data_IF_412920966549
#
_entry.id   IF_412920966549
#
_cell.length_a   1.000
_cell.length_b   1.000
_cell.length_c   1.000
_cell.angle_alpha   90.00
_cell.angle_beta   90.00
_cell.angle_gamma   90.00
#
_symmetry.space_group_name_H-M   'P 1'
#
loop_
_entity.id
_entity.type
_entity.pdbx_description
1 polymer ?
#
# COMPACT_ATOMS: atom_id res chain seq x y z
N UNK A 1 -14.03 -4.41 -44.52
CA UNK A 1 -15.20 -3.08 -43.02
C UNK A 1 -14.15 -3.31 -41.72
N UNK A 2 -13.80 -2.45 -41.38
CA UNK A 2 -12.90 -2.11 -40.01
C UNK A 2 -13.57 -2.77 -38.88
N UNK A 3 -12.36 -3.54 -38.15
CA UNK A 3 -12.73 -4.66 -37.00
C UNK A 3 -12.77 -3.54 -35.60
N UNK A 4 -13.23 -4.11 -34.98
CA UNK A 4 -12.58 -3.50 -33.68
C UNK A 4 -12.62 -4.17 -32.52
N UNK A 5 -11.13 -4.40 -32.01
CA UNK A 5 -10.53 -4.66 -31.44
C UNK A 5 -10.15 -3.75 -30.61
N UNK A 6 -11.02 -2.67 -29.71
CA UNK A 6 -11.20 -2.14 -28.26
C UNK A 6 -10.56 -2.34 -27.59
N UNK A 7 -9.01 -2.07 -27.96
CA UNK A 7 -7.96 -2.30 -26.47
C UNK A 7 -8.18 -1.18 -26.01
N UNK A 8 -8.99 -1.00 -24.91
CA UNK A 8 -8.98 0.10 -23.58
C UNK A 8 -8.94 -1.06 -22.61
N UNK A 9 -9.00 -2.24 -22.24
CA UNK A 9 -8.77 -2.46 -20.71
C UNK A 9 -8.28 -2.28 -19.71
N UNK A 10 -8.81 -0.96 -19.42
CA UNK A 10 -8.10 -0.47 -18.14
C UNK A 10 -9.27 -0.55 -17.04
N UNK A 11 -8.17 -1.77 -16.04
CA UNK A 11 -9.17 -1.98 -14.94
C UNK A 11 -10.49 -0.86 -14.10
N UNK A 12 -11.25 -0.75 -14.46
CA UNK A 12 -12.68 -0.13 -13.63
C UNK A 12 -12.38 -0.79 -11.88
N UNK A 13 -11.36 0.19 -11.68
CA UNK A 13 -11.41 0.11 -9.78
C UNK A 13 -13.00 0.77 -9.54
N UNK A 14 -13.40 -0.50 -8.72
CA UNK A 14 -14.05 -0.12 -7.86
C UNK A 14 -14.39 0.07 -6.69
N UNK A 15 -14.50 1.71 -6.37
CA UNK A 15 -14.39 2.19 -4.85
C UNK A 15 -15.34 2.13 -3.98
N UNK A 16 -15.41 2.31 -2.49
CA UNK A 16 -14.24 2.27 -1.96
C UNK A 16 -13.70 0.34 -2.30
N UNK A 17 -12.18 0.24 -2.30
CA UNK A 17 -12.05 -0.92 -2.45
C UNK A 17 -10.64 -1.24 -0.97
N UNK A 18 -10.21 -2.27 -0.76
CA UNK A 18 -9.38 -2.58 0.27
C UNK A 18 -8.24 -3.00 -0.50
N UNK A 19 -7.06 -1.97 -1.02
CA UNK A 19 -5.85 -2.02 -1.39
C UNK A 19 -4.75 -2.09 -0.21
N UNK A 20 -3.79 -3.44 -0.80
CA UNK A 20 -2.57 -3.96 0.10
C UNK A 20 -1.40 -2.78 -0.79
N UNK A 21 -0.63 -2.74 0.33
CA UNK A 21 0.74 -1.97 0.24
C UNK A 21 1.67 -2.65 0.74
N UNK A 22 2.68 -3.25 0.31
CA UNK A 22 4.26 -3.76 1.10
C UNK A 22 4.89 -2.80 1.31
N UNK A 23 5.25 -2.52 2.79
CA UNK A 23 6.42 -1.75 2.96
C UNK A 23 6.81 -1.99 3.64
N UNK A 24 8.58 -2.27 3.44
CA UNK A 24 9.37 -2.66 3.78
C UNK A 24 10.85 -1.61 4.66
N UNK A 25 11.11 -1.69 5.68
CA UNK A 25 11.64 -0.94 6.67
C UNK A 25 13.32 -1.98 7.98
N UNK A 26 13.25 -0.39 8.23
CA UNK A 26 14.22 -1.42 9.47
C UNK A 26 13.84 -1.95 10.64
N UNK A 27 12.55 -1.58 10.70
CA UNK A 27 12.19 -1.61 12.47
C UNK A 27 10.67 -2.31 12.22
N UNK A 28 9.81 -2.85 12.70
CA UNK A 28 8.79 -2.93 12.90
C UNK A 28 7.46 -2.44 13.21
N UNK A 29 8.24 -2.39 14.20
CA UNK A 29 7.17 -1.34 15.12
C UNK A 29 7.00 0.25 14.98
N UNK A 30 8.19 0.72 14.44
CA UNK A 30 8.17 2.03 13.71
C UNK A 30 7.12 1.85 12.05
N UNK A 31 7.34 1.13 11.94
CA UNK A 31 6.32 0.73 10.35
C UNK A 31 4.75 0.54 10.42
N UNK A 32 4.45 -0.21 11.53
CA UNK A 32 3.13 -0.12 12.44
C UNK A 32 2.82 1.17 12.55
N UNK A 33 3.60 2.15 13.34
CA UNK A 33 3.51 3.30 13.52
C UNK A 33 2.79 4.48 12.47
N UNK A 34 3.94 3.95 11.67
CA UNK A 34 3.47 4.75 10.53
C UNK A 34 2.36 4.63 9.71
N UNK A 35 2.53 3.12 9.36
CA UNK A 35 1.21 2.86 8.54
C UNK A 35 0.16 3.42 9.14
N UNK A 36 0.20 3.08 10.16
CA UNK A 36 -1.63 3.45 10.96
C UNK A 36 -1.37 5.15 10.97
N UNK A 37 -0.76 5.72 11.60
CA UNK A 37 -0.28 7.57 11.59
C UNK A 37 -0.95 8.00 9.92
N UNK A 38 -0.55 7.04 8.86
CA UNK A 38 -1.03 7.11 7.23
C UNK A 38 -2.42 6.80 6.85
N UNK A 39 -2.72 5.61 7.59
CA UNK A 39 -3.90 5.24 7.24
C UNK A 39 -4.94 6.42 7.88
N UNK A 40 -4.52 6.43 8.90
CA UNK A 40 -5.46 7.67 10.16
C UNK A 40 -6.79 7.08 10.21
N UNK A 41 -7.77 7.49 10.15
CA UNK A 41 -9.78 7.24 10.12
C UNK A 41 -10.11 5.81 9.15
N UNK A 42 -9.29 5.95 7.81
CA UNK A 42 -9.40 4.39 7.48
C UNK A 42 -9.64 3.17 7.84
N UNK A 43 -10.34 2.49 7.29
CA UNK A 43 -10.38 0.95 8.00
C UNK A 43 -8.86 0.37 7.59
N UNK A 44 -7.90 -0.51 8.11
CA UNK A 44 -7.18 -0.88 8.01
C UNK A 44 -6.56 -2.16 8.89
N UNK A 45 -5.99 -2.86 7.98
CA UNK A 45 -5.19 -3.83 9.08
C UNK A 45 -3.69 -3.69 8.29
N UNK A 46 -3.25 -4.72 9.71
CA UNK A 46 -1.62 -4.31 9.52
C UNK A 46 -1.02 -6.05 9.84
N UNK A 47 -0.56 -6.55 8.56
CA UNK A 47 -0.07 -7.84 9.06
C UNK A 47 1.35 -7.94 8.60
N UNK A 48 1.76 -8.26 9.75
CA UNK A 48 3.76 -8.63 9.81
C UNK A 48 4.34 -9.41 8.50
N UNK A 49 4.45 -9.24 7.11
CA UNK A 49 5.30 -10.05 6.58
C UNK A 49 5.99 -10.76 7.30
N UNK A 50 6.71 -11.85 6.04
CA UNK A 50 7.84 -12.52 6.28
C UNK A 50 9.30 -12.20 6.74
N UNK A 51 9.67 -12.49 7.90
CA UNK A 51 11.19 -12.10 8.01
C UNK A 51 12.22 -12.39 7.11
N UNK A 52 12.77 -11.02 6.36
CA UNK A 52 13.46 -11.78 5.35
C UNK A 52 15.07 -12.02 5.75
N UNK A 53 15.48 -13.41 5.22
CA UNK A 53 16.10 -14.45 5.95
C UNK A 53 17.60 -13.74 6.74
N UNK A 54 18.09 -12.26 6.59
CA UNK A 54 19.22 -11.40 7.02
C UNK A 54 18.99 -11.14 8.19
N UNK A 55 17.66 -10.67 8.60
CA UNK A 55 17.13 -9.93 9.99
C UNK A 55 17.47 -8.38 9.77
N UNK A 56 17.91 -8.15 8.72
CA UNK A 56 18.22 -6.42 8.50
C UNK A 56 16.84 -5.43 8.29
N UNK A 57 15.88 -6.17 7.40
CA UNK A 57 14.67 -5.58 7.42
C UNK A 57 13.75 -6.46 7.85
N UNK A 58 12.62 -5.43 7.86
CA UNK A 58 11.20 -6.21 8.03
C UNK A 58 9.93 -5.80 7.35
N UNK A 59 9.53 -6.89 6.89
CA UNK A 59 8.10 -6.38 5.89
C UNK A 59 6.97 -6.19 6.73
N UNK A 60 6.10 -5.29 6.22
CA UNK A 60 5.04 -5.06 6.76
C UNK A 60 3.80 -5.06 5.83
N UNK A 61 2.38 -5.64 5.71
CA UNK A 61 1.38 -5.35 4.49
C UNK A 61 0.76 -4.42 5.39
N UNK A 62 0.17 -3.93 4.50
CA UNK A 62 -0.87 -2.80 5.17
C UNK A 62 -1.95 -2.70 4.09
N UNK A 63 -3.54 -2.88 4.52
CA UNK A 63 -4.30 -3.04 3.83
C UNK A 63 -5.14 -2.26 4.37
N UNK A 64 -5.49 -1.29 3.70
CA UNK A 64 -6.51 -0.21 3.85
C UNK A 64 -7.70 0.23 2.83
N UNK A 65 -8.80 0.36 3.57
CA UNK A 65 -9.71 0.47 2.67
C UNK A 65 -9.88 2.18 1.99
N UNK A 66 -9.47 2.16 0.69
CA UNK A 66 -9.08 3.23 0.05
C UNK A 66 -10.92 3.82 -0.91
N UNK A 67 -10.87 4.93 -0.62
CA UNK A 67 -12.48 5.89 -1.28
C UNK A 67 -12.04 5.97 -2.56
N UNK A 68 -10.93 6.21 -3.31
CA UNK A 68 -11.05 6.57 -4.83
C UNK A 68 -9.59 6.51 -4.65
N UNK A 69 -8.88 6.93 -6.04
CA UNK A 69 -7.95 7.06 -6.78
C UNK A 69 -7.12 8.14 -5.69
N UNK A 70 -7.31 8.90 -5.52
CA UNK A 70 -6.65 9.89 -4.87
C UNK A 70 -6.51 9.99 -3.50
N UNK A 71 -7.32 8.92 -2.87
CA UNK A 71 -7.00 8.84 -1.70
C UNK A 71 -5.95 7.17 -1.38
N UNK A 72 -5.92 6.76 -2.68
CA UNK A 72 -4.78 5.67 -2.99
C UNK A 72 -3.62 6.38 -2.99
N UNK A 73 -3.59 7.32 -3.84
CA UNK A 73 -2.37 7.59 -4.29
C UNK A 73 -1.42 8.76 -3.22
N UNK A 74 -2.34 9.12 -2.74
CA UNK A 74 -2.21 9.77 -1.36
C UNK A 74 -1.47 8.82 0.00
N UNK A 75 -1.94 7.64 0.04
CA UNK A 75 -1.67 6.92 1.23
C UNK A 75 -0.10 6.33 0.22
N UNK A 76 0.08 5.98 -0.78
CA UNK A 76 1.20 5.51 -1.26
C UNK A 76 2.42 6.99 -1.25
N UNK A 77 2.12 7.76 -1.19
CA UNK A 77 2.99 9.01 -1.94
C UNK A 77 3.99 9.38 -0.07
N UNK A 78 2.89 8.90 0.94
CA UNK A 78 2.97 9.29 2.04
C UNK A 78 4.05 8.20 2.63
N UNK A 79 3.52 6.70 2.30
CA UNK A 79 4.49 5.90 3.09
C UNK A 79 5.74 6.23 2.24
N UNK A 80 5.60 6.06 0.65
CA UNK A 80 7.16 6.42 0.57
C UNK A 80 7.85 7.74 0.75
N UNK A 81 7.07 8.79 1.32
CA UNK A 81 7.96 9.74 2.12
C UNK A 81 8.50 9.50 3.51
N UNK A 82 7.87 8.54 4.19
CA UNK A 82 8.03 8.50 5.80
C UNK A 82 9.33 7.92 6.31
N UNK A 83 10.48 8.32 6.96
CA UNK A 83 11.41 8.12 7.10
C UNK A 83 12.12 6.46 7.51
N UNK A 84 11.18 5.75 8.48
CA UNK A 84 11.13 4.50 8.34
C UNK A 84 11.02 3.82 7.87
N UNK A 85 10.28 3.87 6.74
CA UNK A 85 9.59 3.56 5.31
C UNK A 85 10.99 3.48 3.74
N UNK A 86 11.26 2.28 3.89
CA UNK A 86 12.61 2.08 2.45
C UNK A 86 11.99 1.53 1.47
N UNK A 87 10.92 1.01 1.09
CA UNK A 87 10.30 1.00 0.24
C UNK A 87 9.39 0.30 0.60
N UNK A 88 8.25 0.48 -0.77
CA UNK A 88 6.84 0.25 -0.59
C UNK A 88 6.60 -0.45 -2.11
N UNK A 89 5.86 -1.37 -1.86
CA UNK A 89 5.70 -2.47 -3.35
C UNK A 89 3.89 -2.48 -3.34
#
# INVERSE_FOLDING_TARGET
MSGPFSSDEHPEIVYPCRWSYRIIGADELRLRAAAAAIAGEAEHTLVPGLESSGGKYRSLQLDVLVRDEEHRLSVFAALGKHPDVRFVL
#
